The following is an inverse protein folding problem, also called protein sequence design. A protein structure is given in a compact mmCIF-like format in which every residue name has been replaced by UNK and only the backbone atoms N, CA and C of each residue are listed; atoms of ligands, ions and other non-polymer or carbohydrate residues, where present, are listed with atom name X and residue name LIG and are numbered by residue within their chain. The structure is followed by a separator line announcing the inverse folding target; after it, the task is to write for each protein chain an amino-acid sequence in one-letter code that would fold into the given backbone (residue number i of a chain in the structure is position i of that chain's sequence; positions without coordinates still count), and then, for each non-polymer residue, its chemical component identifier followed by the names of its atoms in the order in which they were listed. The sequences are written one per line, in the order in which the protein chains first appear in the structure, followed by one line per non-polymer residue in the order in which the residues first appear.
data_IF_364534160192
#
_entry.id   IF_364534160192
#
_cell.length_a   1.000
_cell.length_b   1.000
_cell.length_c   1.000
_cell.angle_alpha   90.00
_cell.angle_beta   90.00
_cell.angle_gamma   90.00
#
_symmetry.space_group_name_H-M   'P 1'
#
loop_
_entity.id
_entity.type
_entity.pdbx_description
1 polymer ?
#
# COMPACT_ATOMS: atom_id res chain seq x y z
N UNK A 1 8.61 -6.66 -22.04
CA UNK A 1 9.17 -6.44 -20.49
C UNK A 1 8.34 -7.66 -19.70
N UNK A 2 8.52 -9.16 -19.23
CA UNK A 2 7.74 -9.46 -18.79
C UNK A 2 7.16 -9.38 -17.60
N UNK A 3 5.38 -9.41 -16.87
CA UNK A 3 4.71 -9.04 -15.57
C UNK A 3 5.62 -10.14 -14.58
N UNK A 4 5.88 -9.54 -13.38
CA UNK A 4 6.40 -9.88 -12.59
C UNK A 4 5.30 -11.39 -12.04
N UNK A 5 6.08 -12.36 -11.71
CA UNK A 5 5.56 -13.41 -11.69
C UNK A 5 4.40 -13.79 -10.32
N UNK A 6 3.84 -14.61 -10.32
CA UNK A 6 2.67 -14.37 -9.24
C UNK A 6 3.17 -14.15 -7.46
N UNK A 7 4.36 -15.43 -7.71
CA UNK A 7 5.01 -15.35 -6.45
C UNK A 7 5.86 -13.85 -5.75
N UNK A 8 6.65 -13.05 -7.04
CA UNK A 8 6.84 -11.93 -6.81
C UNK A 8 5.89 -11.05 -6.57
N UNK A 9 4.65 -10.79 -6.97
CA UNK A 9 3.66 -9.90 -6.60
C UNK A 9 3.22 -10.04 -5.09
N UNK A 10 2.48 -11.16 -4.85
CA UNK A 10 2.44 -11.67 -3.61
C UNK A 10 3.47 -11.31 -2.42
N UNK A 11 4.94 -11.53 -2.67
CA UNK A 11 5.82 -11.41 -2.23
C UNK A 11 6.04 -9.76 -1.69
N UNK A 12 6.33 -8.81 -2.68
CA UNK A 12 5.95 -7.91 -2.62
C UNK A 12 4.97 -7.04 -1.67
N UNK A 13 3.61 -7.20 -2.13
CA UNK A 13 2.23 -6.90 -1.79
C UNK A 13 2.33 -7.22 -0.32
N UNK A 14 2.90 -8.19 0.11
CA UNK A 14 3.09 -9.28 1.78
C UNK A 14 4.38 -8.01 2.36
N UNK A 15 5.13 -7.65 1.36
CA UNK A 15 6.50 -7.00 2.33
C UNK A 15 5.53 -5.37 2.89
N UNK A 16 4.69 -4.77 1.92
CA UNK A 16 4.29 -3.55 1.51
C UNK A 16 3.37 -3.81 2.81
N UNK A 17 2.21 -4.47 3.06
CA UNK A 17 1.82 -4.88 4.12
C UNK A 17 2.10 -5.10 5.66
N UNK A 18 3.44 -5.76 5.50
CA UNK A 18 3.93 -5.80 7.10
C UNK A 18 4.72 -4.44 7.17
N UNK A 19 5.27 -3.79 6.37
CA UNK A 19 5.61 -2.46 6.24
C UNK A 19 4.65 -1.01 6.90
N UNK A 20 3.29 -1.45 6.47
CA UNK A 20 2.08 -0.87 7.02
C UNK A 20 2.35 -0.73 9.09
N UNK A 21 3.04 -1.76 9.40
CA UNK A 21 3.14 -1.36 10.66
C UNK A 21 4.12 -0.52 11.26
N UNK A 22 4.88 -0.16 10.26
CA UNK A 22 6.38 0.93 10.90
C UNK A 22 5.54 2.51 10.57
N UNK A 23 5.22 2.79 12.20
CA UNK A 23 4.78 4.26 12.30
C UNK A 23 5.69 5.23 11.11
N UNK A 24 7.19 5.21 10.52
CA UNK A 24 8.02 6.39 9.91
C UNK A 24 7.37 5.56 8.47
N UNK A 25 7.08 4.83 8.10
CA UNK A 25 6.38 4.08 7.13
C UNK A 25 5.32 4.97 6.44
N UNK A 26 3.88 4.65 7.50
CA UNK A 26 2.60 5.72 7.54
C UNK A 26 2.80 6.94 7.11
N UNK A 27 3.81 7.30 8.03
CA UNK A 27 4.01 8.88 7.67
C UNK A 27 4.43 9.38 6.70
N UNK A 28 5.04 8.40 5.90
CA UNK A 28 5.82 8.87 4.78
C UNK A 28 4.99 8.78 4.02
N UNK A 29 3.99 7.81 4.03
CA UNK A 29 2.40 7.09 2.89
C UNK A 29 1.53 8.47 3.23
N UNK A 30 1.32 8.90 4.27
CA UNK A 30 0.83 10.29 4.80
C UNK A 30 1.19 11.38 3.59
N UNK A 31 2.11 11.89 3.42
CA UNK A 31 2.58 13.01 2.73
C UNK A 31 2.42 12.96 1.28
N UNK A 32 2.74 12.16 1.00
CA UNK A 32 2.10 11.50 -0.61
C UNK A 32 1.23 11.12 -1.50
N UNK A 33 0.30 10.32 -0.39
CA UNK A 33 -0.86 9.15 -0.85
C UNK A 33 -1.90 8.69 -0.40
N UNK A 34 -1.69 10.10 0.69
CA UNK A 34 -3.14 9.67 1.44
C UNK A 34 -4.70 10.47 1.08
N UNK A 35 -4.15 11.14 -0.09
CA UNK A 35 -5.00 11.67 -0.67
C UNK A 35 -5.34 11.05 -2.37
N UNK A 36 -4.64 10.35 -2.65
CA UNK A 36 -4.92 9.43 -3.60
C UNK A 36 -6.10 8.55 -3.86
N UNK A 37 -7.56 8.84 -4.89
CA UNK A 37 -8.18 7.43 -4.77
C UNK A 37 -7.45 6.27 -5.36
N UNK A 38 -6.76 6.22 -6.25
CA UNK A 38 -6.36 4.78 -6.42
C UNK A 38 -5.13 4.16 -5.11
N UNK A 39 -4.55 4.89 -4.18
CA UNK A 39 -4.27 4.36 -3.21
C UNK A 39 -5.34 3.47 -2.40
N UNK A 40 -6.49 4.41 -2.12
CA UNK A 40 -7.79 3.42 -1.16
C UNK A 40 -7.92 2.67 -1.60
N UNK A 41 -8.45 2.80 -3.44
CA UNK A 41 -8.66 1.13 -3.99
C UNK A 41 -7.71 0.10 -3.77
N UNK A 42 -6.42 0.49 -3.36
CA UNK A 42 -5.37 -0.67 -3.58
C UNK A 42 -5.32 -1.00 -2.16
N UNK A 43 -5.66 -0.19 -0.97
CA UNK A 43 -5.80 -0.97 0.52
C UNK A 43 -7.06 -1.72 0.67
N UNK A 44 -8.46 -1.28 -0.34
CA UNK A 44 -9.12 -2.38 -0.71
C UNK A 44 -8.73 -3.57 -1.35
N UNK A 45 -7.96 -3.74 -2.13
CA UNK A 45 -7.84 -4.88 -2.36
C UNK A 45 -6.46 -5.57 -1.52
N UNK A 46 -5.79 -5.09 -0.55
CA UNK A 46 -4.70 -5.81 -0.03
C UNK A 46 -5.55 -6.36 1.35
N UNK A 47 -7.09 -6.02 1.01
CA UNK A 47 -7.65 -6.62 2.66
C UNK A 47 -7.68 -8.04 2.47
N UNK A 48 -7.38 -8.73 1.11
CA UNK A 48 -7.57 -10.20 0.95
C UNK A 48 -6.24 -10.77 2.22
N UNK A 49 -5.88 -10.18 2.71
CA UNK A 49 -4.22 -10.46 3.57
C UNK A 49 -4.65 -10.67 4.96
N UNK A 50 -6.14 -10.39 5.09
CA UNK A 50 -6.79 -10.23 6.75
C UNK A 50 -7.35 -11.76 6.79
N UNK A 51 -7.82 -12.17 5.44
CA UNK A 51 -8.50 -13.54 4.94
C UNK A 51 -7.48 -14.82 5.22
N UNK A 52 -8.18 -15.95 6.12
CA UNK A 52 -7.90 -17.13 6.17
C UNK A 52 -7.61 -17.31 4.12
N UNK A 53 -6.72 -18.13 4.16
CA UNK A 53 -5.16 -18.38 4.37
C UNK A 53 -4.30 -17.11 4.56
N UNK A 54 -4.55 -16.00 3.92
CA UNK A 54 -3.60 -15.32 4.18
C UNK A 54 -3.17 -14.75 5.13
N UNK A 55 -4.17 -14.23 6.22
CA UNK A 55 -3.26 -13.86 7.35
C UNK A 55 -2.16 -14.51 7.75
N UNK A 56 -1.94 -15.67 7.60
CA UNK A 56 -0.61 -16.27 8.66
C UNK A 56 0.50 -15.75 7.92
N UNK A 57 0.69 -15.29 6.56
CA UNK A 57 1.98 -14.78 6.63
C UNK A 57 2.27 -13.01 6.73
N UNK A 58 1.23 -12.59 7.42
CA UNK A 58 1.41 -11.31 7.85
C UNK A 58 2.16 -11.54 8.91
N UNK A 59 3.41 -11.10 9.26
CA UNK A 59 4.61 -11.02 10.19
C UNK A 59 3.99 -9.60 11.52
N UNK A 60 3.57 -9.00 11.01
CA UNK A 60 3.44 -7.90 12.29
C UNK A 60 1.49 -7.22 12.48
N UNK A 61 1.04 -7.82 13.42
CA UNK A 61 -0.40 -7.69 13.31
C UNK A 61 -0.96 -6.08 13.67
N UNK A 62 0.10 -5.16 13.97
CA UNK A 62 -0.21 -3.72 13.55
C UNK A 62 -0.64 -3.32 12.20
N UNK A 63 0.01 -4.05 11.67
CA UNK A 63 0.22 -3.39 9.67
C UNK A 63 -1.61 -3.53 9.51
N UNK A 64 -1.76 -5.09 9.91
CA UNK A 64 -3.56 -5.34 9.68
C UNK A 64 -4.47 -3.93 10.30
N UNK A 65 -4.37 -3.37 11.70
CA UNK A 65 -4.77 -2.91 12.00
C UNK A 65 -4.59 -1.04 10.95
N UNK A 66 -3.94 -1.24 10.54
CA UNK A 66 -3.32 0.66 9.46
C UNK A 66 -4.13 -0.41 8.26
N UNK A 67 -4.47 -1.82 7.51
CA UNK A 67 -4.65 -1.70 6.98
C UNK A 67 -6.60 -1.67 6.82
N UNK A 68 -6.93 -1.87 7.87
CA UNK A 68 -8.35 -1.63 8.21
C UNK A 68 -8.76 -0.37 7.98
N UNK A 69 -8.07 0.58 8.54
CA UNK A 69 -8.27 1.58 9.01
C UNK A 69 -8.14 3.27 8.16
N UNK A 70 -7.11 2.96 7.50
CA UNK A 70 -6.58 3.33 5.96
C UNK A 70 -7.59 3.54 5.00
N UNK A 71 -8.57 2.87 5.03
CA UNK A 71 -9.86 2.91 4.04
C UNK A 71 -10.44 3.77 4.51
N UNK A 72 -10.60 4.44 5.48
CA UNK A 72 -11.34 5.27 6.28
C UNK A 72 -10.67 6.69 6.30
N UNK A 73 -11.11 7.65 5.79
CA UNK A 73 -11.08 9.32 5.20
C UNK A 73 -10.68 9.77 6.86
N UNK A 74 -11.52 10.20 7.51
CA UNK A 74 -11.38 10.20 8.91
C UNK A 74 -10.18 9.66 9.54
N UNK A 75 -9.90 8.43 9.45
CA UNK A 75 -8.63 8.27 10.04
C UNK A 75 -7.33 8.61 9.33
N UNK A 76 -7.08 8.99 8.09
CA UNK A 76 -6.12 8.86 7.16
C UNK A 76 -5.85 10.67 7.99
N UNK A 77 -7.01 11.77 8.00
CA UNK A 77 -7.02 12.85 8.64
C UNK A 77 -6.27 13.02 9.75
N UNK A 78 -7.15 12.21 10.90
CA UNK A 78 -6.42 12.21 12.05
C UNK A 78 -5.25 11.84 11.99
N UNK A 79 -4.59 11.12 11.02
CA UNK A 79 -3.25 10.62 11.25
C UNK A 79 -2.41 12.07 10.69
N UNK A 80 -3.16 12.50 9.93
CA UNK A 80 -2.25 13.91 9.26
C UNK A 80 -1.77 15.03 10.30
N UNK A 81 -3.09 15.09 11.00
CA UNK A 81 -3.48 15.98 12.54
C UNK A 81 -2.11 15.65 13.32
N UNK A 82 -1.85 14.58 13.55
CA UNK A 82 -0.72 13.98 14.64
C UNK A 82 0.53 14.64 14.60
N UNK A 83 0.67 14.08 12.77
CA UNK A 83 1.93 14.19 12.31
C UNK A 83 3.22 15.52 12.23
N UNK A 84 1.85 16.49 12.49
CA UNK A 84 2.13 17.99 12.15
C UNK A 84 2.80 18.56 13.89
N UNK A 85 2.83 17.83 14.48
CA UNK A 85 3.02 18.20 15.99
C UNK A 85 4.19 17.73 16.20
N UNK A 86 4.92 16.49 15.87
CA UNK A 86 6.23 16.06 15.74
C UNK A 86 7.10 16.78 14.92
N UNK A 87 8.43 17.83 15.42
CA UNK A 87 8.96 18.59 14.06
C UNK A 87 9.74 17.63 13.61
N UNK A 88 9.65 17.87 12.33
CA UNK A 88 10.32 17.43 11.21
C UNK A 88 11.44 16.67 11.36
N UNK A 89 11.13 15.02 11.60
CA UNK A 89 11.67 14.02 12.14
C UNK A 89 12.35 13.96 10.35
N UNK A 90 13.40 14.22 10.10
CA UNK A 90 14.16 13.63 9.20
C UNK A 90 14.16 12.18 8.81
N UNK A 91 13.59 12.04 7.99
CA UNK A 91 13.02 10.61 7.39
C UNK A 91 14.21 10.05 7.08
N UNK A 92 15.76 9.39 8.23
CA UNK A 92 16.58 8.60 7.48
C UNK A 92 16.67 7.71 6.53
N UNK A 93 15.17 6.74 6.80
CA UNK A 93 14.93 5.63 5.82
C UNK A 93 14.10 6.25 4.34
N UNK A 94 14.18 7.75 4.22
CA UNK A 94 13.53 7.74 2.92
C UNK A 94 13.47 7.27 1.79
N UNK A 95 15.29 6.95 1.68
CA UNK A 95 15.37 6.28 0.13
C UNK A 95 15.35 4.87 0.43
N UNK A 96 14.83 3.87 1.81
CA UNK A 96 14.72 2.88 1.39
C UNK A 96 13.10 2.64 1.31
N UNK A 97 12.23 3.70 1.38
CA UNK A 97 10.91 3.35 1.31
C UNK A 97 10.27 4.40 0.41
N UNK A 98 11.13 4.77 -0.67
CA UNK A 98 11.29 5.22 -1.76
C UNK A 98 11.92 3.85 -2.73
N UNK A 99 12.59 3.36 -2.57
CA UNK A 99 12.99 2.32 -3.09
C UNK A 99 12.24 1.02 -2.79
N UNK A 100 11.09 0.85 -1.82
CA UNK A 100 10.31 -0.26 -2.11
C UNK A 100 9.01 0.66 -2.21
N UNK A 101 8.71 1.65 -2.14
CA UNK A 101 7.35 2.10 -3.45
C UNK A 101 7.49 2.10 -5.05
N UNK A 102 8.80 2.22 -5.12
CA UNK A 102 9.67 2.34 -6.44
C UNK A 102 9.15 0.83 -7.23
N UNK A 103 10.03 -0.03 -6.35
CA UNK A 103 9.57 -1.45 -7.00
C UNK A 103 8.45 -2.21 -6.76
N UNK A 104 7.27 -1.48 -5.83
CA UNK A 104 5.89 -1.65 -5.58
C UNK A 104 5.17 -0.93 -6.72
N UNK A 105 5.31 0.37 -6.86
CA UNK A 105 4.53 1.24 -7.84
C UNK A 105 4.77 0.56 -9.56
N UNK A 106 6.31 0.08 -9.99
CA UNK A 106 6.51 0.07 -11.32
C UNK A 106 5.63 -1.32 -11.39
N UNK A 107 5.52 -2.49 -10.42
CA UNK A 107 5.00 -3.66 -10.71
C UNK A 107 2.89 -2.94 -10.68
N UNK A 108 2.53 -2.46 -9.80
CA UNK A 108 1.30 -1.74 -9.41
C UNK A 108 0.40 -0.97 -11.01
N UNK A 109 1.13 -0.02 -11.49
CA UNK A 109 1.20 0.23 -12.48
C UNK A 109 0.47 -0.28 -13.72
N UNK A 110 2.12 -1.04 -13.93
CA UNK A 110 1.69 -2.55 -15.08
C UNK A 110 0.61 -3.42 -14.95
N UNK A 111 0.26 -3.41 -13.96
CA UNK A 111 -0.73 -4.47 -13.43
C UNK A 111 -2.76 -3.33 -13.26
N UNK A 112 -2.05 -2.22 -12.93
CA UNK A 112 -3.44 -1.53 -13.32
C UNK A 112 -3.80 -1.26 -14.56
N UNK A 113 -2.65 -0.59 -15.11
CA UNK A 113 -2.56 -0.29 -16.61
C UNK A 113 -3.27 -1.75 -17.66
N UNK A 114 -2.80 -2.82 -17.55
CA UNK A 114 -3.28 -3.92 -17.59
C UNK A 114 -4.32 -4.66 -18.14
N UNK A 115 -4.87 -4.28 -16.45
CA UNK A 115 -6.10 -4.82 -15.89
C UNK A 115 -7.78 -3.63 -16.19
N UNK A 116 -6.84 -2.51 -16.37
CA UNK A 116 -8.41 -1.60 -16.98
C UNK A 116 -8.25 -1.76 -18.49
N UNK A 117 -6.98 -1.57 -19.03
CA UNK A 117 -7.70 -2.26 -20.33
C UNK A 117 -8.00 -3.20 -20.97
N UNK A 118 -8.08 -4.54 -19.95
CA UNK A 118 -8.97 -5.63 -20.40
C UNK A 118 -10.07 -5.35 -20.15
N UNK A 119 -10.51 -5.34 -18.64
CA UNK A 119 -11.72 -4.85 -18.02
C UNK A 119 -12.36 -4.08 -19.33
N UNK A 120 -12.09 -3.19 -19.64
CA UNK A 120 -12.58 -2.29 -20.74
C UNK A 120 -12.85 -3.01 -22.47
N UNK A 121 -11.97 -3.88 -22.31
CA UNK A 121 -12.24 -4.73 -23.69
C UNK A 121 -13.08 -6.17 -23.35
N UNK A 122 -13.20 -6.49 -22.23
CA UNK A 122 -14.27 -7.34 -22.00
C UNK A 122 -15.84 -6.58 -21.70
N UNK A 123 -16.09 -5.45 -21.03
CA UNK A 123 -16.73 -4.27 -21.37
C UNK A 123 -17.81 -4.08 -22.84
N UNK A 124 -16.76 -4.34 -23.60
CA UNK A 124 -17.12 -4.06 -25.07
C UNK A 124 -16.95 -5.24 -26.24
N UNK A 125 -17.30 -6.69 -25.50
CA UNK A 125 -17.65 -8.00 -26.35
C UNK A 125 -19.07 -8.45 -25.78
#
# INVERSE_FOLDING_TARGET
MTLPDDKTRFECELDFVTMLGDSKFVQYLQKYYFDDEYFVDWIKYLQYFRQPPYVRFVKNPISLFYLENLQHLQFRQHLLLTATNDGQVENTNLKYFEAQLTKFYKTFREVTQEGLKQADKEARQ
#
